data_IF_506634450250
#
_entry.id   IF_506634450250
#
_cell.length_a   1.000
_cell.length_b   1.000
_cell.length_c   1.000
_cell.angle_alpha   90.00
_cell.angle_beta   90.00
_cell.angle_gamma   90.00
#
_symmetry.space_group_name_H-M   'P 1'
#
loop_
_entity.id
_entity.type
_entity.pdbx_description
1 polymer ?
#
# COMPACT_ATOMS: atom_id res chain seq x y z
N UNK A 1 -13.64 -10.91 -21.78
CA UNK A 1 -14.47 -9.85 -22.50
C UNK A 1 -15.41 -9.41 -21.64
N UNK A 2 -15.31 -8.16 -21.52
CA UNK A 2 -15.90 -7.32 -20.09
C UNK A 2 -16.39 -5.98 -20.55
N UNK A 3 -17.83 -5.79 -19.75
CA UNK A 3 -18.24 -4.56 -19.87
C UNK A 3 -17.86 -3.50 -19.42
N UNK A 4 -17.04 -2.39 -20.08
CA UNK A 4 -16.46 -1.44 -18.65
C UNK A 4 -17.38 -0.22 -19.28
N UNK A 5 -18.63 0.21 -18.22
CA UNK A 5 -19.08 1.53 -17.86
C UNK A 5 -18.32 2.72 -17.57
N UNK A 6 -18.36 3.52 -18.07
CA UNK A 6 -17.79 5.03 -18.26
C UNK A 6 -18.67 6.32 -17.69
N UNK A 7 -18.30 6.96 -16.76
CA UNK A 7 -19.19 8.37 -16.04
C UNK A 7 -17.94 8.73 -15.94
N UNK A 8 -18.43 10.92 -15.47
CA UNK A 8 -17.71 11.71 -15.46
C UNK A 8 -18.58 11.99 -14.07
N UNK A 9 -17.74 12.10 -12.88
CA UNK A 9 -18.14 12.07 -11.59
C UNK A 9 -17.23 13.27 -10.63
N UNK A 10 -18.07 14.01 -10.25
CA UNK A 10 -17.25 15.40 -9.16
C UNK A 10 -16.37 14.02 -8.29
N UNK A 11 -15.26 14.82 -7.94
CA UNK A 11 -14.15 13.94 -7.13
C UNK A 11 -14.66 13.86 -5.70
N UNK A 12 -15.09 15.33 -5.51
CA UNK A 12 -15.71 15.41 -3.92
C UNK A 12 -16.72 15.01 -3.48
N UNK A 13 -17.55 14.24 -4.54
CA UNK A 13 -18.72 13.64 -3.80
C UNK A 13 -18.82 11.86 -4.40
N UNK A 14 -17.55 10.99 -4.50
CA UNK A 14 -17.15 9.87 -5.27
C UNK A 14 -17.36 9.10 -4.02
N UNK A 15 -17.36 8.91 -2.49
CA UNK A 15 -17.65 8.11 -1.61
C UNK A 15 -18.73 8.03 -1.15
N UNK A 16 -19.74 9.50 -1.83
CA UNK A 16 -21.15 9.10 -2.02
C UNK A 16 -21.70 7.96 -2.85
N UNK A 17 -21.05 8.01 -4.29
CA UNK A 17 -21.53 7.38 -5.23
C UNK A 17 -21.21 5.98 -5.33
N UNK A 18 -19.87 6.00 -4.57
CA UNK A 18 -19.45 4.31 -3.96
C UNK A 18 -20.50 3.53 -3.07
N UNK A 19 -20.71 4.56 -2.24
CA UNK A 19 -21.64 3.70 -1.33
C UNK A 19 -23.04 3.46 -1.69
N UNK A 20 -23.79 4.52 -2.75
CA UNK A 20 -24.73 4.28 -3.42
C UNK A 20 -24.74 3.09 -4.40
N UNK A 21 -23.71 2.73 -4.92
CA UNK A 21 -23.54 1.75 -5.58
C UNK A 21 -23.29 0.31 -5.57
N UNK A 22 -22.71 0.44 -4.23
CA UNK A 22 -22.52 -0.74 -3.11
C UNK A 22 -24.07 -0.96 -2.59
N UNK A 23 -24.76 -0.41 -2.14
CA UNK A 23 -26.07 -0.51 -1.77
C UNK A 23 -26.76 -1.22 -3.05
N UNK A 24 -26.44 -1.71 -4.29
CA UNK A 24 -26.89 -2.19 -5.41
C UNK A 24 -26.63 -3.33 -5.72
N UNK A 25 -25.39 -3.73 -4.97
CA UNK A 25 -24.21 -4.80 -5.31
C UNK A 25 -23.12 -4.42 -7.01
N UNK A 26 -22.75 -3.02 -7.00
CA UNK A 26 -22.27 -3.00 -8.24
C UNK A 26 -21.06 -2.93 -7.18
N UNK A 27 -19.85 -3.66 -7.00
CA UNK A 27 -18.67 -3.14 -6.24
C UNK A 27 -17.49 -3.04 -7.29
N UNK A 28 -17.20 -3.51 -8.55
CA UNK A 28 -15.89 -3.61 -9.17
C UNK A 28 -15.96 -2.37 -9.92
N UNK A 29 -15.44 -1.10 -9.35
CA UNK A 29 -15.11 0.36 -10.34
C UNK A 29 -13.42 0.21 -9.93
N UNK A 30 -13.38 1.25 -10.68
CA UNK A 30 -11.78 1.78 -10.63
C UNK A 30 -11.98 3.63 -11.03
N UNK A 31 -10.68 4.36 -10.30
CA UNK A 31 -11.23 5.85 -10.87
C UNK A 31 -9.30 6.43 -10.28
N UNK A 32 -8.93 7.18 -10.92
CA UNK A 32 -7.62 8.01 -10.43
C UNK A 32 -8.18 8.80 -9.31
N UNK A 33 -7.30 9.15 -8.72
CA UNK A 33 -7.63 10.13 -7.67
C UNK A 33 -6.61 11.72 -8.67
N UNK A 34 -7.08 12.90 -8.38
CA UNK A 34 -6.71 14.10 -9.13
C UNK A 34 -5.70 14.50 -8.69
N UNK A 35 -4.57 14.14 -8.33
CA UNK A 35 -3.36 14.85 -7.57
C UNK A 35 -2.24 15.34 -8.75
N UNK A 36 -1.95 16.57 -7.63
CA UNK A 36 -0.83 17.00 -9.06
C UNK A 36 0.79 17.10 -7.85
N UNK A 37 1.68 16.11 -8.41
CA UNK A 37 2.71 15.74 -7.24
C UNK A 37 3.71 17.15 -7.44
N UNK A 38 4.23 17.66 -6.32
CA UNK A 38 4.61 18.50 -6.33
C UNK A 38 5.78 18.28 -5.58
N UNK A 39 7.72 18.94 -5.92
CA UNK A 39 8.42 18.94 -5.33
C UNK A 39 8.28 19.58 -3.85
N UNK A 40 8.77 19.14 -2.72
CA UNK A 40 8.81 20.25 -1.73
C UNK A 40 10.24 20.04 -0.99
N UNK A 41 10.44 21.17 -0.39
CA UNK A 41 11.74 20.73 0.52
C UNK A 41 11.56 19.17 1.38
N UNK A 42 10.82 18.63 1.15
CA UNK A 42 10.74 17.39 2.09
C UNK A 42 10.33 15.83 1.14
N UNK A 43 10.60 15.94 0.32
CA UNK A 43 10.04 14.69 -1.02
C UNK A 43 8.93 15.17 -1.40
N UNK A 44 8.22 14.24 -1.83
CA UNK A 44 6.92 14.71 -2.92
C UNK A 44 6.03 14.65 -2.16
N UNK A 45 5.32 16.18 -2.26
CA UNK A 45 4.12 16.29 -1.64
C UNK A 45 2.84 16.32 -2.81
N UNK A 46 1.54 15.82 -2.80
CA UNK A 46 0.24 16.18 -3.58
C UNK A 46 -0.55 16.62 -3.43
N UNK A 47 -1.17 17.86 -4.41
CA UNK A 47 -2.29 18.83 -4.04
C UNK A 47 -2.98 18.11 -4.89
N UNK A 48 -4.41 17.30 -4.14
CA UNK A 48 -5.44 17.19 -4.79
C UNK A 48 -6.35 18.26 -5.55
N UNK A 49 -6.80 17.81 -6.87
CA UNK A 49 -7.51 19.06 -7.38
C UNK A 49 -9.45 18.90 -6.74
N UNK A 50 -9.81 19.63 -6.06
CA UNK A 50 -10.79 19.67 -5.77
C UNK A 50 -11.99 20.39 -6.55
N UNK A 51 -13.10 19.49 -6.99
CA UNK A 51 -13.92 19.74 -7.87
C UNK A 51 -13.99 19.80 -9.13
N UNK A 52 -12.72 18.73 -9.61
CA UNK A 52 -12.42 18.31 -10.76
C UNK A 52 -13.86 17.18 -11.08
N UNK A 53 -14.59 16.63 -12.33
CA UNK A 53 -14.83 15.85 -12.56
C UNK A 53 -13.57 15.02 -13.06
N UNK A 54 -13.89 13.62 -12.22
CA UNK A 54 -12.87 12.45 -12.86
C UNK A 54 -13.19 11.35 -13.47
N UNK A 55 -12.93 10.43 -14.82
CA UNK A 55 -13.20 9.31 -15.18
C UNK A 55 -13.61 8.37 -14.11
N UNK A 56 -14.71 7.63 -13.54
CA UNK A 56 -15.25 6.55 -13.03
C UNK A 56 -15.60 5.69 -13.92
N UNK A 57 -15.28 4.39 -13.53
CA UNK A 57 -15.07 3.15 -14.41
C UNK A 57 -15.73 2.16 -13.69
N UNK A 58 -16.95 1.66 -13.94
CA UNK A 58 -17.48 0.19 -13.39
C UNK A 58 -17.14 -0.56 -14.33
N UNK A 59 -16.86 -2.28 -13.74
CA UNK A 59 -16.91 -3.38 -14.72
C UNK A 59 -17.40 -4.27 -14.29
N UNK A 60 -18.29 -5.22 -15.61
CA UNK A 60 -19.25 -6.18 -15.05
C UNK A 60 -19.12 -7.38 -16.37
N UNK A 61 -19.05 -8.96 -16.00
CA UNK A 61 -18.88 -9.84 -16.58
C UNK A 61 -20.18 -9.58 -17.35
N UNK A 62 -19.71 -10.91 -17.98
CA UNK A 62 -21.08 -10.69 -19.31
C UNK A 62 -22.30 -11.94 -18.56
N UNK A 63 -21.90 -12.73 -17.37
CA UNK A 63 -22.57 -13.33 -16.88
C UNK A 63 -23.30 -13.01 -15.42
N UNK A 64 -22.49 -11.46 -15.29
CA UNK A 64 -23.10 -11.25 -13.95
C UNK A 64 -24.51 -10.63 -13.50
N UNK A 65 -25.25 -10.03 -14.65
CA UNK A 65 -26.29 -10.12 -14.37
C UNK A 65 -27.26 -10.36 -16.03
N UNK A 66 -28.86 -10.64 -15.66
CA UNK A 66 -29.39 -10.30 -16.91
C UNK A 66 -29.56 -9.23 -17.83
N UNK A 67 -29.38 -9.46 -18.96
CA UNK A 67 -29.94 -8.17 -20.01
C UNK A 67 -28.36 -6.74 -20.12
N UNK A 68 -27.29 -7.30 -20.00
CA UNK A 68 -26.15 -6.23 -20.36
C UNK A 68 -26.12 -6.14 -21.33
N UNK A 69 -25.91 -4.99 -21.52
CA UNK A 69 -25.44 -3.77 -20.66
C UNK A 69 -26.59 -2.95 -20.48
N UNK A 70 -27.92 -3.14 -21.22
CA UNK A 70 -28.68 -2.15 -20.14
C UNK A 70 -29.15 -2.08 -19.40
N UNK A 71 -29.00 -3.40 -18.51
CA UNK A 71 -29.53 -3.66 -17.19
C UNK A 71 -28.64 -2.68 -15.88
N UNK A 72 -27.37 -2.42 -16.42
CA UNK A 72 -26.22 -1.96 -15.55
C UNK A 72 -26.57 -0.30 -15.84
N UNK A 73 -26.50 0.21 -17.57
CA UNK A 73 -26.81 1.08 -17.63
C UNK A 73 -27.75 1.90 -16.86
N UNK A 74 -29.36 1.34 -16.67
CA UNK A 74 -30.20 1.57 -15.83
C UNK A 74 -29.77 2.12 -14.26
N UNK A 75 -29.54 0.80 -14.03
CA UNK A 75 -29.30 0.93 -12.34
C UNK A 75 -27.94 1.80 -12.15
N UNK A 76 -26.49 1.62 -12.97
CA UNK A 76 -25.86 2.83 -12.69
C UNK A 76 -26.56 4.60 -12.85
N UNK A 77 -27.01 4.99 -13.77
CA UNK A 77 -27.45 6.00 -13.77
C UNK A 77 -28.47 6.33 -13.05
N UNK A 78 -29.83 5.76 -12.66
CA UNK A 78 -30.24 5.66 -11.51
C UNK A 78 -29.84 6.11 -10.04
N UNK A 79 -28.52 5.67 -9.68
CA UNK A 79 -27.77 5.34 -8.27
C UNK A 79 -26.64 6.87 -8.54
N UNK A 80 -26.01 7.07 -9.75
CA UNK A 80 -25.87 8.40 -9.75
C UNK A 80 -25.88 9.82 -9.63
N UNK A 81 -27.76 9.22 -10.04
CA UNK A 81 -28.41 10.51 -10.62
C UNK A 81 -28.27 10.97 -11.93
N UNK A 82 -27.94 10.49 -12.84
CA UNK A 82 -27.25 11.08 -14.07
C UNK A 82 -28.50 10.73 -15.30
N UNK A 83 -28.41 10.86 -16.73
CA UNK A 83 -29.36 10.48 -17.56
C UNK A 83 -28.57 8.94 -18.23
N UNK A 84 -28.94 7.95 -18.79
CA UNK A 84 -28.41 7.01 -19.14
C UNK A 84 -27.51 6.90 -20.18
N UNK A 85 -27.86 8.23 -20.65
CA UNK A 85 -26.78 8.58 -21.85
C UNK A 85 -25.54 8.90 -21.75
N UNK A 86 -25.42 9.69 -20.46
CA UNK A 86 -24.33 9.99 -19.71
C UNK A 86 -23.37 8.63 -19.18
N UNK A 87 -23.80 7.78 -18.99
CA UNK A 87 -23.39 6.29 -18.90
C UNK A 87 -22.78 5.78 -20.63
N UNK A 88 -21.43 5.89 -20.52
CA UNK A 88 -20.74 4.98 -21.65
C UNK A 88 -20.47 3.70 -21.79
N UNK A 89 -20.59 2.40 -22.54
CA UNK A 89 -20.13 1.33 -22.55
C UNK A 89 -19.39 0.92 -23.81
N UNK A 90 -18.46 0.36 -22.97
CA UNK A 90 -18.02 -0.56 -24.18
C UNK A 90 -17.46 -2.07 -23.76
N UNK A 91 -16.83 -2.84 -24.56
CA UNK A 91 -16.83 -4.00 -24.76
C UNK A 91 -15.15 -4.23 -24.62
N UNK A 92 -14.73 -4.71 -23.36
CA UNK A 92 -13.11 -4.38 -23.82
C UNK A 92 -12.73 -5.99 -23.12
N UNK A 93 -11.61 -6.53 -24.10
CA UNK A 93 -11.27 -7.59 -23.93
C UNK A 93 -11.13 -7.77 -21.88
N UNK A 94 -11.06 -8.92 -21.85
CA UNK A 94 -10.53 -8.98 -20.25
C UNK A 94 -8.91 -9.34 -20.33
N UNK A 95 -8.16 -10.20 -21.43
CA UNK A 95 -6.94 -9.73 -22.10
C UNK A 95 -6.58 -7.63 -21.72
N UNK A 96 -6.58 -7.58 -20.99
CA UNK A 96 -5.73 -6.47 -21.05
C UNK A 96 -4.27 -7.18 -21.17
N UNK A 97 -3.47 -6.28 -21.85
CA UNK A 97 -2.05 -6.81 -22.16
C UNK A 97 -1.67 -5.98 -20.64
N UNK A 98 -1.99 -6.34 -19.81
CA UNK A 98 -0.91 -5.96 -18.61
C UNK A 98 -0.09 -7.02 -18.53
N UNK A 99 0.97 -6.75 -19.18
CA UNK A 99 2.36 -7.40 -18.60
C UNK A 99 2.25 -8.44 -17.21
N UNK A 100 2.24 -9.25 -17.54
CA UNK A 100 1.93 -9.91 -15.95
C UNK A 100 3.04 -9.74 -15.03
N UNK A 101 2.62 -9.64 -13.58
CA UNK A 101 3.83 -8.80 -12.82
C UNK A 101 5.00 -9.78 -12.80
N UNK A 102 6.41 -9.15 -13.34
CA UNK A 102 7.13 -10.03 -13.34
C UNK A 102 7.91 -10.13 -11.78
N UNK A 103 8.50 -11.58 -11.84
CA UNK A 103 9.17 -11.77 -10.13
C UNK A 103 10.46 -10.76 -10.19
N UNK A 104 10.10 -10.76 -9.01
CA UNK A 104 11.35 -9.15 -8.42
C UNK A 104 12.22 -10.29 -7.94
N UNK A 105 13.46 -10.45 -8.25
CA UNK A 105 14.64 -11.04 -7.76
C UNK A 105 15.43 -9.83 -6.11
N UNK A 106 15.32 -10.24 -5.73
CA UNK A 106 15.98 -9.18 -3.90
C UNK A 106 17.74 -9.12 -4.20
N UNK A 107 18.00 -10.36 -5.30
CA UNK A 107 19.30 -10.45 -5.07
C UNK A 107 20.24 -11.12 -3.61
N UNK A 108 19.36 -11.08 -2.71
CA UNK A 108 19.47 -11.82 -1.48
C UNK A 108 18.46 -13.24 -0.72
N UNK A 109 18.44 -13.98 -2.17
CA UNK A 109 18.04 -15.60 -1.88
C UNK A 109 16.23 -15.64 -2.19
N UNK A 110 15.85 -14.06 -1.69
CA UNK A 110 14.71 -13.94 -1.95
C UNK A 110 14.25 -13.43 -2.78
N UNK A 111 12.66 -14.17 -3.35
CA UNK A 111 12.13 -13.42 -4.86
C UNK A 111 10.87 -13.20 -4.14
N UNK A 112 9.98 -11.86 -4.62
CA UNK A 112 8.93 -11.53 -4.82
C UNK A 112 8.11 -12.31 -6.00
N UNK A 113 6.85 -12.86 -5.78
CA UNK A 113 6.13 -13.82 -6.95
C UNK A 113 4.71 -13.30 -6.82
N UNK A 114 4.05 -13.61 -7.96
CA UNK A 114 2.58 -12.61 -8.15
C UNK A 114 1.79 -13.48 -8.30
N UNK A 115 1.99 -14.92 -8.83
CA UNK A 115 1.27 -15.89 -8.82
C UNK A 115 1.98 -17.58 -8.78
N UNK A 116 0.85 -17.76 -8.56
CA UNK A 116 1.26 -19.80 -8.33
C UNK A 116 2.53 -20.40 -9.30
N UNK A 117 2.54 -19.95 -10.31
CA UNK A 117 3.44 -20.64 -11.62
C UNK A 117 4.95 -20.16 -11.03
N UNK A 118 5.49 -18.82 -10.73
CA UNK A 118 6.28 -18.07 -10.43
C UNK A 118 6.58 -18.61 -9.34
N UNK A 119 5.97 -18.82 -8.56
CA UNK A 119 6.01 -19.64 -7.08
C UNK A 119 6.73 -20.76 -7.04
N UNK A 120 6.33 -21.95 -8.07
CA UNK A 120 6.72 -22.79 -8.21
C UNK A 120 8.13 -22.90 -9.04
N UNK A 121 8.38 -22.10 -10.31
CA UNK A 121 9.28 -22.12 -11.12
C UNK A 121 10.49 -21.45 -9.88
N UNK A 122 10.36 -20.88 -9.01
CA UNK A 122 11.47 -20.36 -7.69
C UNK A 122 11.67 -21.54 -6.73
N UNK A 123 11.44 -22.62 -6.54
CA UNK A 123 11.91 -23.47 -5.35
C UNK A 123 12.84 -23.77 -4.85
N UNK A 124 13.71 -22.71 -5.52
CA UNK A 124 15.67 -22.76 -4.66
C UNK A 124 15.54 -21.81 -4.00
N UNK A 125 14.64 -21.14 -4.27
CA UNK A 125 14.92 -19.83 -2.96
C UNK A 125 13.91 -19.69 -1.99
N UNK A 126 14.11 -18.63 -1.22
CA UNK A 126 12.67 -18.20 -0.45
C UNK A 126 12.07 -17.49 -1.41
N UNK A 127 10.45 -17.38 -1.25
CA UNK A 127 9.69 -16.81 -1.80
C UNK A 127 8.56 -15.91 -0.97
N UNK A 128 8.78 -15.06 -1.54
CA UNK A 128 7.54 -13.84 -0.92
C UNK A 128 6.40 -13.87 -2.07
N UNK A 129 5.29 -14.85 -1.79
CA UNK A 129 3.84 -14.75 -2.62
C UNK A 129 3.29 -13.18 -2.37
N UNK A 130 3.00 -12.05 -3.63
CA UNK A 130 1.94 -11.51 -3.16
C UNK A 130 1.18 -10.90 -3.97
N UNK A 131 -0.69 -10.91 -4.07
CA UNK A 131 -1.17 -10.66 -4.78
C UNK A 131 -1.39 -9.05 -4.21
N UNK A 132 -0.80 -8.22 -5.82
CA UNK A 132 -1.19 -6.88 -5.94
C UNK A 132 -2.31 -6.52 -6.46
N UNK A 133 -2.98 -6.00 -5.36
CA UNK A 133 -4.20 -4.86 -4.77
C UNK A 133 -4.48 -3.75 -4.97
N UNK A 134 -5.30 -3.01 -4.67
CA UNK A 134 -5.74 -1.49 -4.77
C UNK A 134 -4.34 -0.82 -3.69
N UNK A 135 -3.86 -1.48 -2.83
CA UNK A 135 -2.88 -0.48 -1.75
C UNK A 135 -1.61 -0.64 -2.65
N UNK A 136 -0.83 0.60 -1.96
CA UNK A 136 0.16 0.52 -2.50
C UNK A 136 1.22 -0.54 -1.76
N UNK A 137 2.33 -0.56 -2.10
CA UNK A 137 3.05 -1.65 -1.83
C UNK A 137 3.42 -3.06 -2.77
N UNK A 138 3.26 -2.52 -3.98
CA UNK A 138 3.53 -3.66 -5.19
C UNK A 138 4.90 -4.87 -5.35
N UNK A 139 5.87 -4.39 -4.58
CA UNK A 139 7.16 -4.98 -4.50
C UNK A 139 7.99 -4.08 -5.24
N UNK A 140 7.36 -3.89 -6.77
CA UNK A 140 8.33 -3.21 -7.59
C UNK A 140 8.91 -1.78 -7.58
N UNK A 141 8.32 -0.49 -6.49
CA UNK A 141 9.17 0.32 -6.19
C UNK A 141 10.70 -0.16 -5.35
N UNK A 142 11.73 0.88 -5.44
CA UNK A 142 13.33 0.28 -5.39
C UNK A 142 13.17 0.60 -3.56
N UNK A 143 12.26 1.27 -2.54
CA UNK A 143 12.57 1.34 -1.08
C UNK A 143 11.88 0.57 -0.91
N UNK A 144 10.82 -0.15 -1.17
CA UNK A 144 9.71 -1.25 -0.58
C UNK A 144 10.89 -2.54 -0.99
N UNK A 145 12.11 -2.68 -1.83
CA UNK A 145 12.97 -3.60 -2.65
C UNK A 145 14.08 -3.67 -0.88
N UNK A 146 14.59 -2.33 -0.86
CA UNK A 146 15.11 -1.85 -0.15
C UNK A 146 14.96 -2.44 1.06
N UNK A 147 13.88 -1.51 1.60
CA UNK A 147 13.04 -2.74 3.27
C UNK A 147 13.42 -3.96 3.27
N UNK A 148 12.72 -4.57 2.66
CA UNK A 148 12.90 -5.83 1.88
C UNK A 148 14.47 -6.42 2.23
N UNK A 149 15.02 -6.21 1.25
CA UNK A 149 16.38 -6.82 1.47
C UNK A 149 16.75 -6.82 2.97
N UNK A 150 16.56 -5.31 4.05
CA UNK A 150 17.14 -5.00 5.14
C UNK A 150 16.57 -6.41 6.10
N UNK A 151 15.31 -6.33 6.09
CA UNK A 151 14.39 -6.70 6.86
C UNK A 151 14.54 -8.88 6.87
N UNK A 152 14.96 -9.32 5.22
CA UNK A 152 14.92 -10.35 5.17
C UNK A 152 16.27 -10.76 5.55
N UNK A 153 17.30 -10.11 5.99
CA UNK A 153 18.65 -10.39 6.50
C UNK A 153 18.61 -10.53 7.66
N UNK A 154 17.57 -9.96 8.62
CA UNK A 154 17.06 -9.63 10.15
C UNK A 154 16.79 -11.29 10.33
N UNK A 155 16.84 -11.05 11.81
CA UNK A 155 15.70 -12.57 12.35
C UNK A 155 15.33 -11.75 13.65
N UNK A 156 13.60 -11.89 13.18
CA UNK A 156 12.32 -11.35 14.37
C UNK A 156 12.14 -12.25 15.55
N UNK A 157 12.38 -13.78 15.32
CA UNK A 157 12.09 -14.52 16.22
C UNK A 157 11.80 -13.75 17.69
N UNK A 158 10.46 -14.17 18.30
CA UNK A 158 10.27 -13.43 19.77
C UNK A 158 9.99 -11.95 19.56
N UNK A 159 9.82 -11.34 18.64
CA UNK A 159 10.10 -10.07 18.43
C UNK A 159 8.31 -9.29 17.91
N UNK A 160 8.45 -8.15 18.35
CA UNK A 160 7.16 -7.55 17.89
C UNK A 160 7.64 -6.39 16.78
N UNK A 161 7.03 -6.39 16.20
CA UNK A 161 7.11 -5.48 14.67
C UNK A 161 5.80 -4.79 14.28
N UNK A 162 6.04 -3.19 14.44
CA UNK A 162 5.02 -2.21 14.32
C UNK A 162 5.61 -1.87 12.34
N UNK A 163 4.56 -2.05 11.40
CA UNK A 163 4.78 -1.83 9.95
C UNK A 163 3.49 -0.26 10.10
N UNK A 164 3.86 0.66 9.98
CA UNK A 164 3.42 1.91 10.08
C UNK A 164 3.59 2.47 8.31
N UNK A 165 1.65 2.69 7.85
CA UNK A 165 2.08 2.66 6.17
C UNK A 165 2.53 1.37 5.65
N UNK A 166 1.41 0.50 6.65
CA UNK A 166 1.61 -1.01 6.05
C UNK A 166 1.41 -0.94 4.31
N UNK A 167 0.24 -0.28 4.27
CA UNK A 167 -0.36 -0.41 2.39
C UNK A 167 -0.75 -2.02 2.19
N UNK A 168 0.12 -2.40 1.52
CA UNK A 168 -0.20 -4.26 1.20
C UNK A 168 -0.09 -5.24 1.90
N UNK A 169 0.74 -4.91 3.01
CA UNK A 169 0.84 -5.91 4.13
C UNK A 169 2.72 -6.62 3.66
N UNK A 170 3.11 -6.15 2.87
CA UNK A 170 5.29 -6.53 2.13
C UNK A 170 5.67 -6.62 3.42
N UNK A 171 5.77 -5.78 3.40
CA UNK A 171 6.93 -5.29 5.19
C UNK A 171 6.57 -6.01 6.44
N UNK A 172 5.40 -6.50 6.60
CA UNK A 172 4.39 -7.21 7.40
C UNK A 172 4.82 -8.58 7.44
N UNK A 173 4.53 -9.20 6.26
CA UNK A 173 4.56 -10.17 5.33
C UNK A 173 6.24 -10.68 5.56
N UNK A 174 7.30 -9.78 5.52
CA UNK A 174 8.57 -10.35 5.84
C UNK A 174 8.86 -10.13 6.94
N UNK A 175 8.84 -9.46 7.89
CA UNK A 175 8.77 -9.93 9.07
C UNK A 175 8.21 -10.91 9.49
N UNK A 176 6.83 -11.27 9.55
CA UNK A 176 7.18 -12.30 9.96
C UNK A 176 7.34 -13.97 9.65
N UNK A 177 7.62 -14.04 7.84
CA UNK A 177 8.78 -14.84 7.48
C UNK A 177 10.07 -15.29 8.08
N UNK A 178 10.69 -13.99 9.01
CA UNK A 178 11.64 -14.17 9.51
C UNK A 178 11.09 -14.38 11.38
N UNK A 179 9.89 -14.74 11.57
CA UNK A 179 9.82 -15.07 12.56
C UNK A 179 9.14 -14.29 13.51
N UNK A 180 8.30 -12.97 13.23
CA UNK A 180 8.00 -12.15 14.00
C UNK A 180 6.95 -13.12 15.06
N UNK A 181 7.13 -12.46 16.37
CA UNK A 181 5.94 -12.99 16.94
C UNK A 181 4.76 -11.89 17.08
N UNK A 182 4.86 -11.04 16.71
CA UNK A 182 3.36 -10.09 16.80
C UNK A 182 3.95 -9.00 15.74
N UNK A 183 3.39 -9.02 14.84
CA UNK A 183 3.25 -7.72 13.40
C UNK A 183 1.88 -6.91 13.51
N UNK A 184 1.97 -5.40 14.07
CA UNK A 184 0.60 -4.41 14.29
C UNK A 184 1.03 -3.57 13.04
N UNK A 185 0.29 -3.94 11.92
CA UNK A 185 0.15 -2.84 10.88
C UNK A 185 -1.09 -2.11 10.87
N UNK A 186 -0.51 -1.02 10.71
CA UNK A 186 -1.48 0.44 10.38
C UNK A 186 -1.48 1.29 9.49
N UNK A 187 -2.07 1.34 8.72
CA UNK A 187 -2.65 2.44 7.95
C UNK A 187 -4.12 3.44 7.94
N UNK A 188 -4.59 4.11 7.24
CA UNK A 188 -5.20 4.99 7.42
C UNK A 188 -5.87 4.45 6.36
N UNK A 189 -6.13 3.42 5.36
CA UNK A 189 -6.80 3.16 4.29
C UNK A 189 -7.20 2.04 5.09
N UNK A 190 -8.18 1.43 4.12
CA UNK A 190 -8.95 -0.35 4.97
C UNK A 190 -8.33 -1.03 3.93
N UNK A 191 -6.61 -1.30 4.73
CA UNK A 191 -6.12 -2.54 4.04
C UNK A 191 -6.48 -3.90 4.88
N UNK A 192 -7.11 -3.91 5.44
CA UNK A 192 -7.04 -5.08 6.48
C UNK A 192 -7.52 -6.59 5.56
N UNK A 193 -8.17 -6.46 4.46
CA UNK A 193 -8.28 -7.65 3.64
C UNK A 193 -7.20 -7.76 2.98
N UNK A 194 -6.60 -6.80 2.59
CA UNK A 194 -5.27 -7.31 1.59
C UNK A 194 -3.92 -7.86 2.27
N UNK A 195 -4.21 -7.35 3.65
CA UNK A 195 -3.05 -7.84 4.10
C UNK A 195 -2.96 -9.31 5.41
N UNK A 196 -4.50 -9.53 5.30
CA UNK A 196 -5.07 -10.81 5.63
C UNK A 196 -4.71 -11.88 4.13
N UNK A 197 -5.10 -11.35 3.26
CA UNK A 197 -4.75 -11.98 2.01
C UNK A 197 -3.27 -12.74 1.79
N UNK A 198 -2.48 -11.31 2.04
CA UNK A 198 -0.99 -11.77 2.03
C UNK A 198 -0.32 -12.79 3.05
N UNK A 199 -1.13 -12.65 4.16
CA UNK A 199 -0.76 -13.78 5.45
C UNK A 199 -0.89 -14.68 4.63
N UNK A 200 -2.56 -14.77 4.07
CA UNK A 200 -2.75 -16.28 3.58
C UNK A 200 -2.30 -17.19 2.68
N UNK A 201 -1.51 -16.32 1.53
CA UNK A 201 -0.70 -16.60 0.77
C UNK A 201 0.51 -17.54 0.98
N UNK A 202 1.13 -16.73 1.64
CA UNK A 202 2.62 -16.80 2.78
C UNK A 202 2.44 -18.16 3.73
N UNK A 203 1.02 -18.43 3.93
CA UNK A 203 0.80 -19.56 4.99
C UNK A 203 1.22 -19.53 6.68
N UNK A 204 1.18 -18.01 6.92
CA UNK A 204 1.87 -17.23 7.89
C UNK A 204 0.19 -17.20 9.23
N UNK A 205 1.42 -17.78 10.57
CA UNK A 205 0.42 -18.27 11.42
C UNK A 205 1.18 -17.09 12.82
N UNK A 206 1.56 -15.99 12.46
CA UNK A 206 1.93 -14.65 13.16
C UNK A 206 1.03 -13.99 14.10
N UNK A 207 0.76 -13.54 15.07
CA UNK A 207 0.01 -12.79 15.85
C UNK A 207 -0.04 -11.32 15.42
N UNK A 208 -1.00 -11.50 13.84
CA UNK A 208 -1.39 -10.19 13.54
C UNK A 208 -2.21 -9.26 14.19
N UNK A 209 -2.12 -7.42 14.07
CA UNK A 209 -3.55 -7.05 13.97
C UNK A 209 -3.33 -6.29 12.64
N UNK A 210 -4.68 -5.90 11.94
CA UNK A 210 -4.06 -4.72 10.90
C UNK A 210 -5.13 -3.48 11.64
N UNK A 211 -4.40 -2.57 11.85
CA UNK A 211 -5.41 -1.03 12.16
C UNK A 211 -5.73 -0.17 10.93
N UNK A 212 -6.96 0.10 10.78
CA UNK A 212 -7.04 1.22 10.07
C UNK A 212 -7.65 2.83 10.97
N UNK A 213 -5.78 3.62 11.11
CA UNK A 213 -5.82 4.82 11.72
C UNK A 213 -5.09 5.64 10.94
N UNK A 214 -5.42 7.27 10.75
CA UNK A 214 -4.37 8.19 10.55
C UNK A 214 -4.16 8.45 11.82
N UNK A 215 -2.98 8.24 11.23
CA UNK A 215 -1.60 8.17 12.51
C UNK A 215 -0.94 9.68 12.62
N UNK A 216 -1.33 10.15 11.31
CA UNK A 216 -0.69 11.93 11.16
C UNK A 216 -2.00 12.95 11.77
N UNK A 217 -3.41 12.38 12.21
CA UNK A 217 -4.19 13.13 12.82
C UNK A 217 -3.84 14.11 14.19
N UNK A 218 -4.27 15.41 13.77
CA UNK A 218 -3.92 15.96 15.10
C UNK A 218 -3.98 15.33 16.53
N UNK A 219 -5.34 14.88 16.80
CA UNK A 219 -5.60 13.89 17.86
C UNK A 219 -5.38 12.70 18.13
N UNK A 220 -4.46 11.79 16.58
CA UNK A 220 -4.25 10.60 16.67
C UNK A 220 -2.82 10.18 18.13
N UNK A 221 -3.46 9.19 18.37
CA UNK A 221 -2.44 8.88 19.55
C UNK A 221 -1.99 7.70 19.55
N UNK A 222 -0.96 7.00 18.73
CA UNK A 222 -0.43 5.71 18.46
C UNK A 222 0.37 5.07 20.32
N UNK A 223 -0.81 4.15 20.88
CA UNK A 223 -0.31 3.59 22.28
C UNK A 223 0.40 2.59 21.96
N UNK A 224 0.61 1.71 20.85
CA UNK A 224 2.00 0.87 20.78
C UNK A 224 3.30 1.41 20.78
N UNK A 225 3.96 0.12 21.10
CA UNK A 225 5.94 -0.10 21.19
C UNK A 225 6.45 -1.22 20.40
N UNK A 226 7.51 -1.62 19.66
CA UNK A 226 7.45 -2.64 19.27
C UNK A 226 9.22 -2.61 19.25
N UNK A 227 9.53 -4.17 19.03
CA UNK A 227 11.02 -4.17 19.31
C UNK A 227 11.60 -3.36 17.74
N UNK A 228 10.88 -3.68 16.52
CA UNK A 228 10.81 -2.40 15.20
C UNK A 228 10.15 -2.03 15.10
N UNK A 229 9.90 -0.93 14.55
CA UNK A 229 9.52 -0.20 14.06
C UNK A 229 10.18 0.15 12.09
N UNK A 230 8.95 -0.41 11.28
CA UNK A 230 8.61 -0.13 9.96
C UNK A 230 8.36 1.15 9.21
N UNK A 231 8.50 2.65 8.95
CA UNK A 231 7.50 3.06 8.15
C UNK A 231 8.48 3.45 6.52
N UNK A 232 7.64 3.47 5.34
CA UNK A 232 8.17 3.46 4.32
C UNK A 232 7.36 4.27 3.52
N UNK A 233 7.10 6.07 4.22
CA UNK A 233 6.43 6.80 3.53
C UNK A 233 7.38 8.23 3.27
N UNK A 234 6.77 9.39 3.05
CA UNK A 234 7.36 10.85 2.97
C UNK A 234 8.29 11.08 4.04
N UNK A 235 9.52 11.68 3.60
CA UNK A 235 10.24 12.21 4.86
C UNK A 235 9.37 13.04 5.91
N UNK A 236 8.47 14.04 5.53
CA UNK A 236 7.37 15.21 5.96
C UNK A 236 6.74 14.17 7.42
N UNK A 237 5.86 13.26 6.28
CA UNK A 237 5.48 12.40 7.41
C UNK A 237 6.14 11.38 8.33
N UNK A 238 7.18 10.86 7.87
CA UNK A 238 7.92 10.21 8.95
C UNK A 238 8.67 10.97 9.87
N UNK A 239 9.08 12.07 10.15
CA UNK A 239 9.19 12.74 11.25
C UNK A 239 7.77 13.63 11.40
N UNK A 240 7.02 13.57 11.19
CA UNK A 240 5.74 14.08 11.48
C UNK A 240 5.34 12.87 12.99
N UNK A 241 5.40 11.61 12.40
CA UNK A 241 4.99 10.62 13.28
C UNK A 241 6.23 10.57 13.95
N UNK A 242 7.60 10.38 14.18
CA UNK A 242 8.62 9.99 14.83
C UNK A 242 8.32 11.20 15.72
N UNK A 243 7.99 12.53 15.84
CA UNK A 243 7.89 13.42 16.63
C UNK A 243 6.35 13.31 17.37
N UNK A 244 5.30 13.27 17.06
CA UNK A 244 3.58 12.82 17.44
C UNK A 244 3.94 11.88 18.04
N UNK A 245 4.00 11.03 17.60
CA UNK A 245 4.19 9.59 19.13
C UNK A 245 5.74 9.24 19.53
N UNK A 246 6.40 10.21 19.44
CA UNK A 246 7.01 9.91 20.13
C UNK A 246 8.17 8.51 20.06
N UNK A 247 8.50 8.23 18.56
CA UNK A 247 8.53 6.76 18.44
C UNK A 247 10.00 6.49 18.61
N UNK A 248 10.80 7.08 18.97
CA UNK A 248 12.20 7.12 19.11
C UNK A 248 12.50 6.24 20.64
N UNK A 249 11.10 7.06 21.75
CA UNK A 249 11.21 6.03 22.87
C UNK A 249 10.49 4.89 22.81
N UNK A 250 9.70 4.25 21.94
CA UNK A 250 8.89 3.08 21.64
C UNK A 250 9.73 2.43 20.85
N UNK A 251 10.97 1.95 20.50
CA UNK A 251 11.69 1.16 19.74
C UNK A 251 13.30 1.04 19.94
N UNK A 252 13.83 0.08 19.45
CA UNK A 252 15.06 -0.05 19.59
C UNK A 252 15.60 0.15 18.06
N UNK A 253 14.93 -0.83 17.36
CA UNK A 253 15.24 -0.70 15.77
C UNK A 253 14.27 0.02 14.98
N UNK A 254 14.95 0.87 14.36
CA UNK A 254 13.88 1.87 13.41
C UNK A 254 14.59 1.74 11.51
N UNK A 255 13.26 1.38 10.75
CA UNK A 255 13.73 0.94 9.55
C UNK A 255 12.81 2.51 8.36
N UNK A 256 13.48 3.12 8.34
CA UNK A 256 13.22 4.38 7.24
C UNK A 256 13.46 4.24 5.66
N UNK A 257 11.90 4.60 5.18
CA UNK A 257 12.57 4.56 3.69
C UNK A 257 11.29 5.50 3.00
N UNK A 258 11.23 5.34 1.76
CA UNK A 258 10.42 6.61 0.85
C UNK A 258 11.33 7.91 1.54
N UNK A 259 12.41 7.93 1.75
CA UNK A 259 13.05 9.68 1.98
C UNK A 259 13.82 9.74 0.42
N UNK A 260 13.98 10.98 0.46
CA UNK A 260 14.57 11.41 -0.69
C UNK A 260 16.02 12.09 -0.10
N UNK A 261 17.31 12.18 -0.96
CA UNK A 261 18.21 12.21 -0.66
C UNK A 261 18.71 13.90 -0.10
N UNK A 262 18.26 14.69 -0.32
CA UNK A 262 17.82 16.13 0.26
C UNK A 262 17.33 16.39 1.78
N UNK A 263 16.24 15.12 2.41
CA UNK A 263 16.10 14.89 3.20
C UNK A 263 17.29 14.21 4.58
N UNK A 264 18.25 13.57 4.02
CA UNK A 264 19.09 12.69 4.78
C UNK A 264 19.55 13.17 5.94
N UNK A 265 19.89 14.91 5.70
CA UNK A 265 20.97 15.28 6.73
C UNK A 265 19.98 15.40 8.34
N UNK A 266 18.52 15.96 8.04
CA UNK A 266 17.38 16.35 9.24
C UNK A 266 17.00 15.21 9.45
N UNK A 267 16.79 14.25 8.81
CA UNK A 267 16.34 12.89 9.47
C UNK A 267 16.99 12.34 9.98
N UNK A 268 18.73 12.19 9.70
CA UNK A 268 19.13 11.27 10.53
C UNK A 268 20.36 11.91 12.03
N UNK A 269 20.01 13.61 11.66
CA UNK A 269 20.04 14.14 12.77
C UNK A 269 19.31 14.22 14.27
N UNK A 270 18.22 14.00 13.28
CA UNK A 270 16.58 13.83 14.62
C UNK A 270 16.72 12.00 14.91
N UNK A 271 17.13 11.58 14.47
CA UNK A 271 17.04 9.95 15.02
C UNK A 271 17.73 9.33 15.62
N UNK A 272 19.41 10.33 15.07
CA UNK A 272 20.57 10.06 16.71
C UNK A 272 20.66 10.99 17.55
N UNK A 273 20.14 12.03 17.37
CA UNK A 273 19.33 12.68 18.87
C UNK A 273 18.09 12.02 19.60
N UNK A 274 17.93 10.96 19.04
CA UNK A 274 16.81 9.88 20.06
C UNK A 274 17.77 8.88 20.74
N UNK A 275 19.50 8.57 20.41
CA UNK A 275 19.98 7.76 20.64
C UNK A 275 20.16 6.89 20.05
N UNK A 276 20.06 6.62 18.77
CA UNK A 276 20.18 5.55 17.81
C UNK A 276 21.30 5.98 16.88
N UNK A 277 22.02 4.37 16.42
CA UNK A 277 23.17 4.96 15.70
C UNK A 277 22.64 4.33 14.25
N UNK A 278 23.34 4.97 13.07
CA UNK A 278 22.79 4.34 11.77
C UNK A 278 23.68 3.13 11.30
N UNK A 279 23.23 1.73 11.19
CA UNK A 279 24.01 1.07 10.72
C UNK A 279 23.93 0.40 9.46
N UNK A 280 23.03 0.51 8.60
CA UNK A 280 22.39 0.49 6.97
C UNK A 280 21.69 1.70 6.56
N UNK A 281 22.79 2.34 5.07
CA UNK A 281 21.98 3.38 4.53
C UNK A 281 22.38 2.95 2.87
N UNK A 282 21.13 2.58 2.24
CA UNK A 282 20.95 1.99 1.14
C UNK A 282 20.21 3.38 0.30
N UNK A 283 21.07 3.93 -1.05
CA UNK A 283 20.45 4.72 -2.34
C UNK A 283 20.36 4.40 -3.51
N UNK A 284 19.25 4.51 -4.20
CA UNK A 284 18.85 4.06 -5.22
C UNK A 284 18.17 5.18 -6.16
N UNK A 285 18.84 5.65 -6.65
CA UNK A 285 18.64 6.78 -7.62
C UNK A 285 18.59 8.15 -6.58
N UNK A 286 17.61 8.50 -6.23
CA UNK A 286 17.08 9.73 -5.17
C UNK A 286 16.31 8.75 -4.06
N UNK A 287 16.16 8.06 -3.71
CA UNK A 287 15.64 7.59 -2.90
C UNK A 287 16.47 6.84 -1.89
N UNK A 288 16.43 6.82 -0.39
CA UNK A 288 17.25 6.22 0.77
C UNK A 288 16.61 5.48 1.52
N UNK A 289 17.46 4.35 1.81
CA UNK A 289 16.81 3.36 3.02
C UNK A 289 17.69 3.54 4.13
N UNK A 290 17.31 3.90 5.80
CA UNK A 290 18.03 3.94 6.56
C UNK A 290 17.46 2.77 7.78
N UNK A 291 18.66 2.22 8.10
CA UNK A 291 18.29 1.02 9.66
C UNK A 291 19.29 1.40 10.71
N UNK A 292 18.23 2.00 11.57
CA UNK A 292 19.35 2.53 12.65
C UNK A 292 18.87 1.61 13.80
N UNK A 293 19.77 1.19 15.24
CA UNK A 293 19.34 0.51 16.31
C UNK A 293 19.69 1.19 17.65
N UNK A 294 19.88 0.85 18.78
CA UNK A 294 20.11 1.36 19.69
C UNK A 294 20.85 0.41 20.41
#
# INVERSE_FOLDING_TARGET
MLYQFSVQLPYTAINLYIEALSAVGIFNYYYEEPIYVTTTSNGYGYETKQQQHIPFYIFAEPEEVENLPDSYTTLIAKQLQLKPDDVKVEIIDDQLDQDPFQTVDLANGWVICYDQESVNMHNQKNVIQLDPQAAFGTGLHETTQDCLRIILDQSFRGRKVLDLGTGSGILSVAAALKGAETVIAVDREAVEREVLLQFGLNELDTNLTVEQADILADDAVLHESGDWIFINIGAEESIALINQHDLLKRTNHLLLSGIVEWNYQSLVELVESGGFTLQQNLQINEWMTFYFSK
#
